data_IF_900402772299
#
_entry.id   IF_900402772299
#
_cell.length_a   1.000
_cell.length_b   1.000
_cell.length_c   1.000
_cell.angle_alpha   90.00
_cell.angle_beta   90.00
_cell.angle_gamma   90.00
#
_symmetry.space_group_name_H-M   'P 1'
#
loop_
_entity.id
_entity.type
_entity.pdbx_description
1 polymer ?
#
# COMPACT_ATOMS: atom_id res chain seq x y z
N UNK A 1 52.25 -16.95 35.19
CA UNK A 1 51.01 -16.61 35.18
C UNK A 1 49.92 -16.08 33.27
N UNK A 2 49.49 -16.85 32.86
CA UNK A 2 48.82 -16.32 31.52
C UNK A 2 47.47 -16.38 32.13
N UNK A 3 47.03 -14.81 31.99
CA UNK A 3 46.01 -14.36 32.00
C UNK A 3 45.24 -14.23 30.49
N UNK A 4 43.89 -15.64 30.76
CA UNK A 4 43.23 -16.13 29.48
C UNK A 4 41.89 -14.93 29.76
N UNK A 5 41.84 -14.17 29.05
CA UNK A 5 40.92 -13.13 28.64
C UNK A 5 39.43 -13.78 27.60
N UNK A 6 38.77 -14.03 28.61
CA UNK A 6 37.55 -14.71 28.27
C UNK A 6 36.39 -13.80 27.19
N UNK A 7 36.30 -13.58 26.22
CA UNK A 7 35.18 -12.92 25.71
C UNK A 7 34.32 -13.17 25.65
N UNK A 8 33.39 -12.82 25.96
CA UNK A 8 31.82 -12.99 25.80
C UNK A 8 31.05 -12.47 24.55
N UNK A 9 31.09 -13.30 23.56
CA UNK A 9 30.56 -13.39 22.32
C UNK A 9 28.66 -13.25 22.85
N UNK A 10 28.04 -12.61 23.24
CA UNK A 10 26.55 -12.40 23.19
C UNK A 10 25.91 -12.21 21.26
N UNK A 11 25.61 -13.31 21.13
CA UNK A 11 25.17 -13.26 19.60
C UNK A 11 23.48 -13.00 20.40
N UNK A 12 22.90 -11.63 20.05
CA UNK A 12 21.33 -11.24 19.95
C UNK A 12 21.03 -11.83 19.01
N UNK A 13 20.50 -12.52 18.27
CA UNK A 13 19.78 -13.21 17.14
C UNK A 13 18.67 -12.04 17.37
N UNK A 14 18.74 -10.91 16.68
CA UNK A 14 17.67 -9.82 15.79
C UNK A 14 16.79 -10.57 14.71
N UNK A 15 15.29 -11.35 15.39
CA UNK A 15 15.23 -11.53 13.73
C UNK A 15 14.25 -9.96 13.68
N UNK A 16 14.82 -9.80 12.45
CA UNK A 16 14.17 -8.64 11.90
C UNK A 16 12.30 -8.93 11.69
N UNK A 17 11.57 -8.55 12.19
CA UNK A 17 10.13 -8.41 11.28
C UNK A 17 10.28 -8.20 9.84
N UNK A 18 10.20 -8.85 8.95
CA UNK A 18 9.73 -8.66 7.80
C UNK A 18 8.99 -7.59 7.89
N UNK A 19 8.63 -6.32 7.74
CA UNK A 19 7.59 -5.28 7.57
C UNK A 19 7.07 -4.98 6.28
N UNK A 20 6.42 -5.19 6.26
CA UNK A 20 5.82 -4.66 4.77
C UNK A 20 5.49 -3.13 4.45
N UNK A 21 5.53 -2.66 3.05
CA UNK A 21 5.08 -1.24 2.68
C UNK A 21 3.54 -1.41 2.30
N UNK A 22 2.73 -0.35 1.93
CA UNK A 22 2.06 -0.32 1.31
C UNK A 22 2.26 1.03 0.61
N UNK A 23 2.16 1.03 -1.27
CA UNK A 23 2.60 2.62 -1.84
C UNK A 23 1.12 3.20 -2.03
N UNK A 24 0.81 4.22 -1.65
CA UNK A 24 -0.55 4.54 -1.84
C UNK A 24 -0.65 5.61 -3.47
N UNK A 25 -1.36 5.60 -3.94
CA UNK A 25 -1.00 6.57 -5.31
C UNK A 25 -2.95 7.21 -5.31
N UNK A 26 -2.61 8.44 -5.46
CA UNK A 26 -4.25 9.44 -5.47
C UNK A 26 -3.63 10.62 -7.10
N UNK A 27 -4.79 10.19 -7.70
CA UNK A 27 -4.70 11.12 -8.97
C UNK A 27 -6.24 11.39 -9.69
N UNK A 28 -6.15 12.64 -9.95
CA UNK A 28 -7.21 12.95 -10.80
C UNK A 28 -7.31 12.32 -12.29
N UNK A 29 -8.18 11.97 -13.03
CA UNK A 29 -7.80 11.09 -14.55
C UNK A 29 -8.32 12.17 -15.73
N UNK A 30 -8.76 13.29 -15.88
CA UNK A 30 -9.53 14.18 -16.41
C UNK A 30 -10.58 13.60 -17.18
N UNK A 31 -11.53 13.47 -16.71
CA UNK A 31 -12.49 13.11 -18.05
C UNK A 31 -12.60 11.49 -18.41
N UNK A 32 -12.11 10.65 -17.48
CA UNK A 32 -11.45 9.23 -18.00
C UNK A 32 -12.88 8.55 -18.55
N UNK A 33 -13.17 8.31 -19.74
CA UNK A 33 -13.99 7.94 -20.29
C UNK A 33 -15.39 8.28 -20.07
N UNK A 34 -15.16 9.70 -20.06
CA UNK A 34 -16.44 10.22 -20.04
C UNK A 34 -16.13 11.59 -21.18
N UNK A 35 -17.27 11.63 -22.20
CA UNK A 35 -16.94 12.50 -22.85
C UNK A 35 -18.17 14.04 -23.07
N UNK A 36 -18.10 15.01 -23.57
CA UNK A 36 -18.95 16.46 -23.78
C UNK A 36 -18.54 17.04 -24.67
N UNK A 37 -19.23 18.03 -25.03
CA UNK A 37 -19.45 18.77 -26.02
C UNK A 37 -17.69 19.26 -26.51
N UNK A 38 -17.25 19.84 -25.48
CA UNK A 38 -15.53 20.05 -25.62
C UNK A 38 -14.45 19.20 -25.08
N UNK A 39 -14.49 18.08 -24.80
CA UNK A 39 -13.90 17.05 -23.94
C UNK A 39 -14.13 16.17 -24.88
N UNK A 40 -14.07 15.40 -25.80
CA UNK A 40 -14.33 14.60 -26.97
C UNK A 40 -13.04 13.59 -27.21
N UNK A 41 -13.49 12.47 -28.13
CA UNK A 41 -12.86 11.55 -28.29
C UNK A 41 -11.30 11.96 -29.44
N UNK A 42 -11.12 13.44 -29.94
CA UNK A 42 -10.40 13.72 -30.67
C UNK A 42 -9.18 14.56 -29.62
N UNK A 43 -9.33 14.68 -28.40
CA UNK A 43 -8.91 15.61 -27.41
C UNK A 43 -8.40 14.77 -25.99
N UNK A 44 -8.71 13.64 -25.78
CA UNK A 44 -9.02 12.85 -24.45
C UNK A 44 -9.62 11.66 -25.07
N UNK A 45 -8.95 10.93 -25.78
CA UNK A 45 -9.41 9.88 -26.20
C UNK A 45 -8.98 8.73 -25.15
N UNK A 46 -9.88 7.68 -24.87
CA UNK A 46 -9.91 6.85 -23.54
C UNK A 46 -9.00 5.78 -23.75
N UNK A 47 -8.57 5.68 -25.36
CA UNK A 47 -7.11 4.05 -25.49
C UNK A 47 -5.78 5.02 -25.29
N UNK A 48 -6.09 6.32 -25.71
CA UNK A 48 -4.75 6.68 -25.77
C UNK A 48 -4.40 7.03 -23.60
N UNK A 49 -5.17 7.47 -23.41
CA UNK A 49 -4.98 7.20 -21.67
C UNK A 49 -5.08 5.96 -21.08
N UNK A 50 -5.27 5.11 -21.59
CA UNK A 50 -5.43 3.56 -21.11
C UNK A 50 -3.91 3.61 -21.28
N UNK A 51 -2.96 3.83 -22.11
CA UNK A 51 -1.73 3.68 -22.95
C UNK A 51 -0.71 4.42 -21.88
N UNK A 52 -1.44 5.34 -21.41
CA UNK A 52 -0.46 6.51 -20.81
C UNK A 52 -0.74 5.82 -19.05
N UNK A 53 -1.92 6.10 -18.62
CA UNK A 53 -1.81 4.86 -17.17
C UNK A 53 -1.32 3.76 -17.00
N UNK A 54 -1.13 2.61 -18.46
CA UNK A 54 -0.43 1.42 -18.21
C UNK A 54 1.23 2.17 -17.57
N UNK A 55 1.59 3.41 -18.35
CA UNK A 55 3.38 4.16 -18.54
C UNK A 55 3.16 4.42 -16.91
N UNK A 56 2.38 5.52 -16.34
CA UNK A 56 2.60 6.03 -14.90
C UNK A 56 2.27 4.75 -14.22
N UNK A 57 1.19 3.87 -13.97
CA UNK A 57 1.27 2.85 -13.09
C UNK A 57 2.42 1.87 -12.97
N UNK A 58 3.01 1.48 -14.29
CA UNK A 58 4.05 0.49 -14.18
C UNK A 58 5.14 1.37 -14.03
N UNK A 59 5.56 2.59 -13.34
CA UNK A 59 5.84 3.52 -12.94
C UNK A 59 6.01 3.29 -11.35
N UNK A 60 5.06 4.10 -11.20
CA UNK A 60 4.45 3.90 -9.69
C UNK A 60 4.41 2.94 -8.85
N UNK A 61 4.16 1.34 -9.79
CA UNK A 61 3.71 0.52 -8.58
C UNK A 61 2.54 0.19 -7.67
N UNK A 62 1.71 1.29 -7.11
CA UNK A 62 0.99 1.49 -6.24
C UNK A 62 0.38 0.28 -5.86
N UNK A 63 0.11 0.04 -4.05
CA UNK A 63 -1.12 -1.24 -3.77
C UNK A 63 -2.42 -1.03 -3.17
N UNK A 64 -2.75 0.80 -3.40
CA UNK A 64 -3.98 1.33 -3.75
C UNK A 64 -3.87 2.74 -4.68
N UNK A 65 -4.78 2.42 -5.50
CA UNK A 65 -4.57 3.50 -6.46
C UNK A 65 -6.39 4.17 -6.41
N UNK A 66 -6.40 5.18 -6.06
CA UNK A 66 -7.70 6.27 -6.22
C UNK A 66 -7.58 7.10 -7.20
N UNK A 67 -8.69 7.18 -7.34
CA UNK A 67 -8.95 8.48 -8.51
C UNK A 67 -10.24 9.37 -8.21
N UNK A 68 -9.81 10.19 -9.05
CA UNK A 68 -11.05 11.40 -9.34
C UNK A 68 -11.29 11.63 -10.87
N UNK A 69 -12.31 11.75 -11.41
CA UNK A 69 -12.81 12.34 -12.62
C UNK A 69 -12.50 10.48 -13.16
N UNK A 70 -13.13 9.51 -13.16
CA UNK A 70 -13.93 8.17 -14.09
C UNK A 70 -15.20 9.09 -14.09
N UNK A 71 -15.89 7.97 -15.30
CA UNK A 71 -16.96 8.58 -15.77
C UNK A 71 -17.70 7.74 -14.79
N UNK A 72 -19.23 7.82 -14.75
CA UNK A 72 -19.90 7.23 -13.55
C UNK A 72 -20.46 5.80 -14.37
N UNK A 73 -19.82 4.63 -14.45
CA UNK A 73 -19.86 3.64 -15.68
C UNK A 73 -18.99 2.80 -15.14
N UNK A 74 -19.67 1.73 -14.92
CA UNK A 74 -19.24 0.46 -13.80
C UNK A 74 -17.99 -0.66 -15.54
N UNK A 75 -18.60 -0.52 -16.20
CA UNK A 75 -17.81 -0.86 -17.14
C UNK A 75 -16.24 -0.25 -18.04
N UNK A 76 -16.41 1.16 -17.63
CA UNK A 76 -15.05 2.00 -17.67
C UNK A 76 -14.57 1.55 -16.52
N UNK A 77 -14.63 1.53 -15.04
CA UNK A 77 -14.49 1.38 -14.18
C UNK A 77 -13.29 -0.67 -14.33
N UNK A 78 -14.10 -1.21 -14.97
CA UNK A 78 -13.86 -2.48 -15.02
C UNK A 78 -12.71 -2.49 -16.19
N UNK A 79 -12.77 -1.41 -17.62
CA UNK A 79 -11.87 -1.49 -18.69
C UNK A 79 -10.64 -0.67 -17.98
N UNK A 80 -10.22 0.61 -16.82
CA UNK A 80 -9.51 0.89 -16.45
C UNK A 80 -8.27 -0.61 -15.28
N UNK A 81 -8.92 -1.45 -14.82
CA UNK A 81 -8.52 -2.41 -14.20
C UNK A 81 -8.32 -3.32 -15.29
N UNK A 82 -9.11 -3.88 -15.92
CA UNK A 82 -8.28 -4.53 -17.26
C UNK A 82 -7.46 -4.15 -18.05
N UNK A 83 -7.60 -3.03 -18.54
CA UNK A 83 -6.59 -2.53 -19.54
C UNK A 83 -4.93 -1.65 -19.02
N UNK A 84 -5.30 -1.46 -17.69
CA UNK A 84 -4.33 -0.34 -17.04
C UNK A 84 -3.29 -0.85 -16.06
N UNK A 85 -4.72 -2.11 -14.98
CA UNK A 85 -3.81 -2.32 -14.21
C UNK A 85 -3.74 -4.08 -14.11
N UNK A 86 -4.34 -4.77 -14.49
CA UNK A 86 -3.99 -6.22 -14.36
C UNK A 86 -3.81 -6.34 -16.47
N UNK A 87 -2.48 -6.29 -16.43
CA UNK A 87 -1.90 -5.98 -18.19
C UNK A 87 -0.56 -6.79 -17.98
N UNK A 88 0.41 -7.35 -18.88
CA UNK A 88 1.66 -7.36 -18.74
C UNK A 88 1.62 -8.75 -17.98
N UNK A 89 1.45 -9.46 -17.61
CA UNK A 89 1.12 -10.52 -16.90
C UNK A 89 0.89 -10.41 -15.01
N UNK A 90 0.57 -9.06 -14.97
CA UNK A 90 -0.47 -8.70 -13.59
C UNK A 90 -1.63 -8.91 -13.44
N UNK A 91 -2.21 -9.62 -12.92
CA UNK A 91 -3.10 -9.97 -12.14
C UNK A 91 -4.11 -9.71 -11.38
N UNK A 92 -3.27 -9.15 -9.87
CA UNK A 92 -3.84 -8.66 -8.36
C UNK A 92 -4.09 -7.96 -8.60
N UNK A 93 -4.40 -6.83 -9.62
CA UNK A 93 -5.34 -5.52 -8.87
C UNK A 93 -6.70 -5.83 -9.06
N UNK A 94 -7.67 -5.37 -8.04
CA UNK A 94 -9.25 -5.62 -8.08
C UNK A 94 -9.67 -4.10 -7.46
N UNK A 95 -11.02 -3.69 -8.09
CA UNK A 95 -11.43 -2.89 -7.85
C UNK A 95 -12.72 -2.68 -6.73
N UNK A 96 -12.82 -1.92 -6.03
CA UNK A 96 -13.66 -1.83 -5.41
C UNK A 96 -15.55 -1.87 -6.05
N UNK A 97 -15.95 -1.89 -5.03
CA UNK A 97 -17.82 -2.39 -5.54
C UNK A 97 -17.92 -0.61 -5.63
N UNK A 98 -19.12 -0.54 -6.96
CA UNK A 98 -19.22 1.02 -6.91
C UNK A 98 -20.41 1.13 -6.97
N UNK A 99 -21.03 2.00 -5.60
CA UNK A 99 -21.71 2.69 -5.46
C UNK A 99 -21.54 4.63 -5.77
N UNK A 100 -23.14 4.83 -5.84
CA UNK A 100 -23.29 6.69 -5.87
C UNK A 100 -24.52 6.59 -5.60
N UNK A 101 -24.57 8.73 -5.06
CA UNK A 101 -25.81 8.60 -4.45
C UNK A 101 -25.78 10.18 -4.91
N UNK A 102 -24.71 11.10 -5.08
CA UNK A 102 -24.64 12.37 -5.92
C UNK A 102 -25.05 11.54 -7.86
N UNK A 103 -25.81 12.56 -8.39
CA UNK A 103 -26.22 12.59 -9.84
C UNK A 103 -24.92 13.69 -10.63
N UNK A 104 -23.55 12.96 -10.27
CA UNK A 104 -22.62 13.67 -11.09
C UNK A 104 -22.16 12.42 -12.49
N UNK A 105 -21.64 12.72 -13.61
CA UNK A 105 -21.28 11.90 -15.08
C UNK A 105 -19.73 11.50 -14.60
N UNK A 106 -19.04 12.41 -13.19
CA UNK A 106 -17.69 11.76 -12.90
C UNK A 106 -17.82 11.68 -11.43
N UNK A 107 -17.13 10.36 -11.56
CA UNK A 107 -16.73 10.00 -9.61
C UNK A 107 -15.44 9.61 -9.49
N UNK A 108 -15.67 9.04 -8.18
CA UNK A 108 -14.31 8.42 -7.56
C UNK A 108 -14.21 6.45 -7.79
N UNK A 109 -13.03 6.03 -8.10
CA UNK A 109 -12.95 4.68 -7.43
C UNK A 109 -11.96 4.77 -6.64
N UNK A 110 -11.72 3.54 -6.41
CA UNK A 110 -10.25 2.44 -5.92
C UNK A 110 -10.26 1.27 -6.57
N UNK A 111 -8.66 1.43 -6.56
CA UNK A 111 -8.54 -0.01 -7.22
C UNK A 111 -7.11 -0.39 -6.29
N UNK A 112 -7.01 -2.04 -5.87
CA UNK A 112 -5.77 -2.58 -4.74
C UNK A 112 -5.31 -3.56 -5.20
N UNK A 113 -4.28 -4.12 -4.70
CA UNK A 113 -3.50 -5.08 -4.82
C UNK A 113 -4.28 -6.00 -3.57
N UNK A 114 -4.75 -6.86 -4.41
CA UNK A 114 -5.39 -8.31 -3.98
C UNK A 114 -4.49 -9.35 -2.87
N UNK A 115 -3.25 -9.41 -3.29
CA UNK A 115 -2.18 -9.96 -2.58
C UNK A 115 -1.96 -9.26 -1.11
N UNK A 116 -2.22 -8.08 -0.88
CA UNK A 116 -1.75 -7.48 0.53
C UNK A 116 -3.17 -7.12 0.91
N UNK A 117 -3.73 -6.38 0.06
CA UNK A 117 -5.58 -5.85 0.55
C UNK A 117 -6.60 -6.56 0.56
N UNK A 118 -7.42 -6.38 1.14
CA UNK A 118 -9.10 -6.97 0.70
C UNK A 118 -10.01 -5.90 1.26
N UNK A 119 -10.60 -5.47 0.33
CA UNK A 119 -11.99 -4.44 0.75
C UNK A 119 -13.02 -5.00 1.54
N UNK A 120 -13.00 -4.40 3.14
CA UNK A 120 -14.04 -4.65 3.65
C UNK A 120 -15.50 -4.16 3.92
N UNK A 121 -15.15 -2.70 3.44
CA UNK A 121 -16.61 -2.00 3.16
C UNK A 121 -16.27 -0.54 2.27
N UNK A 122 -17.30 -0.03 1.63
CA UNK A 122 -17.73 0.74 0.58
C UNK A 122 -18.74 1.81 1.08
N UNK A 123 -18.44 2.84 1.53
CA UNK A 123 -19.67 3.66 1.85
C UNK A 123 -19.71 5.32 1.49
N UNK A 124 -20.82 5.76 1.29
CA UNK A 124 -20.80 7.27 0.80
C UNK A 124 -21.00 8.65 1.88
N UNK A 125 -19.72 9.06 2.60
CA UNK A 125 -19.69 10.34 3.51
C UNK A 125 -20.73 11.27 3.50
N UNK A 126 -20.73 12.00 2.27
CA UNK A 126 -21.34 12.81 1.91
C UNK A 126 -21.84 12.56 0.27
N UNK A 127 -22.75 13.31 -0.04
CA UNK A 127 -23.10 13.60 -1.75
C UNK A 127 -24.02 15.14 -2.19
N UNK A 128 -23.59 15.97 -1.56
CA UNK A 128 -23.67 17.10 -2.19
C UNK A 128 -22.55 17.81 -3.26
N UNK A 129 -23.15 18.19 -4.15
CA UNK A 129 -22.86 18.23 -5.36
C UNK A 129 -22.06 16.88 -5.74
N UNK A 130 -20.72 16.09 -5.28
CA UNK A 130 -20.28 14.97 -5.50
C UNK A 130 -19.99 14.37 -4.28
N UNK A 131 -19.99 12.92 -4.75
CA UNK A 131 -20.09 12.07 -3.30
C UNK A 131 -18.67 11.73 -2.98
N UNK A 132 -18.36 11.57 -1.56
CA UNK A 132 -17.15 11.42 -0.86
C UNK A 132 -17.14 10.05 -0.59
N UNK A 133 -16.41 9.09 -1.00
CA UNK A 133 -16.07 7.80 -0.67
C UNK A 133 -15.51 7.36 0.43
N UNK A 134 -15.66 6.49 1.03
CA UNK A 134 -15.21 5.85 1.87
C UNK A 134 -14.86 4.48 1.91
N UNK A 135 -13.81 4.45 1.78
CA UNK A 135 -13.26 2.66 1.58
C UNK A 135 -12.37 2.30 2.73
N UNK A 136 -12.85 1.26 3.39
CA UNK A 136 -12.16 0.45 4.45
C UNK A 136 -11.70 -0.62 3.82
N UNK A 137 -10.11 -1.37 3.65
CA UNK A 137 -9.50 -1.91 3.46
C UNK A 137 -8.84 -2.71 4.61
N UNK A 138 -8.85 -3.82 4.89
CA UNK A 138 -7.32 -4.94 5.81
C UNK A 138 -6.69 -5.27 4.89
N UNK A 139 -5.51 -5.53 5.84
CA UNK A 139 -4.55 -5.73 5.44
C UNK A 139 -4.19 -7.32 5.75
N UNK A 140 -3.73 -7.98 4.76
CA UNK A 140 -3.90 -9.60 4.76
C UNK A 140 -2.46 -9.53 5.17
N UNK A 141 -2.71 -10.00 6.62
CA UNK A 141 -1.13 -10.43 7.28
C UNK A 141 -1.23 -12.21 7.63
N UNK A 142 -0.34 -12.46 7.90
CA UNK A 142 -0.53 -13.90 8.19
C UNK A 142 -1.35 -14.52 9.35
N UNK A 143 -1.44 -13.38 10.55
CA UNK A 143 -1.89 -13.84 12.04
C UNK A 143 -3.94 -12.80 11.40
N UNK A 144 -4.05 -12.78 9.94
CA UNK A 144 -5.05 -12.73 10.26
C UNK A 144 -6.30 -13.99 10.53
N UNK A 145 -5.71 -15.35 10.33
CA UNK A 145 -6.29 -16.14 10.86
C UNK A 145 -6.77 -16.31 12.44
N UNK A 146 -5.86 -15.98 13.45
CA UNK A 146 -6.30 -15.61 14.79
C UNK A 146 -7.55 -14.07 15.02
N UNK A 147 -7.64 -13.15 13.62
CA UNK A 147 -8.68 -11.97 13.89
C UNK A 147 -7.58 -11.02 13.88
N UNK A 148 -6.31 -11.25 13.81
CA UNK A 148 -6.39 -9.66 14.05
C UNK A 148 -5.19 -9.20 12.67
N UNK A 149 -5.86 -8.01 12.39
CA UNK A 149 -5.36 -7.23 11.38
C UNK A 149 -5.34 -5.89 11.32
N UNK A 150 -5.02 -5.03 10.34
CA UNK A 150 -4.70 -3.51 10.44
C UNK A 150 -5.72 -3.24 9.78
N UNK A 151 -6.77 -1.74 9.72
CA UNK A 151 -7.19 -1.13 8.83
C UNK A 151 -6.84 0.11 8.68
N UNK A 152 -6.66 0.40 6.90
CA UNK A 152 -6.78 1.19 6.39
C UNK A 152 -7.69 1.63 5.67
N UNK A 153 -8.23 3.17 5.80
CA UNK A 153 -9.28 3.57 5.44
C UNK A 153 -9.28 4.64 4.22
N UNK A 154 -9.74 4.59 3.27
CA UNK A 154 -8.81 6.04 1.78
C UNK A 154 -10.61 6.79 2.18
N UNK A 155 -10.92 7.36 2.42
CA UNK A 155 -11.46 8.93 2.26
C UNK A 155 -11.56 9.56 0.95
N UNK A 156 -12.55 8.88 -0.12
CA UNK A 156 -11.27 9.82 -1.63
C UNK A 156 -12.64 10.88 -2.45
N UNK A 157 -12.09 12.25 -2.12
CA UNK A 157 -13.05 13.11 -2.89
C UNK A 157 -12.29 14.21 -3.72
N UNK A 158 -13.48 14.68 -4.51
CA UNK A 158 -13.31 15.44 -5.59
C UNK A 158 -14.35 17.01 -5.50
N UNK A 159 -13.79 17.97 -4.40
CA UNK A 159 -14.23 18.53 -3.93
C UNK A 159 -14.69 19.65 -5.06
N UNK A 160 -15.90 20.75 -4.89
CA UNK A 160 -16.00 21.73 -5.50
C UNK A 160 -15.24 22.26 -6.42
N UNK A 161 -15.42 22.49 -7.45
CA UNK A 161 -13.87 23.29 -8.57
C UNK A 161 -13.97 24.60 -8.35
N UNK A 162 -13.22 25.71 -9.33
CA UNK A 162 -13.02 27.06 -9.22
C UNK A 162 -12.99 27.68 -8.17
N UNK A 163 -12.37 28.92 -8.24
CA UNK A 163 -12.05 29.97 -6.68
C UNK A 163 -14.03 30.45 -6.72
N UNK A 164 -13.44 31.67 -5.74
CA UNK A 164 -14.39 32.28 -5.51
C UNK A 164 -15.41 32.05 -3.74
N UNK A 165 -15.59 32.85 -3.18
CA UNK A 165 -16.72 32.61 -1.78
C UNK A 165 -17.61 31.26 -1.81
N UNK A 166 -18.28 31.79 -2.71
CA UNK A 166 -19.01 30.84 -3.13
C UNK A 166 -18.87 29.49 -3.63
N UNK A 167 -18.18 28.92 -4.13
CA UNK A 167 -17.17 27.89 -4.31
C UNK A 167 -16.54 27.38 -3.32
N UNK A 168 -15.26 28.26 -2.29
CA UNK A 168 -15.41 27.52 -1.60
C UNK A 168 -16.42 27.12 -0.32
N UNK A 169 -17.30 28.18 -0.01
CA UNK A 169 -18.69 27.74 0.79
C UNK A 169 -19.12 26.50 0.68
N UNK A 170 -18.85 25.85 -0.87
CA UNK A 170 -19.04 25.08 -1.36
C UNK A 170 -18.68 23.74 -1.09
N UNK A 171 -17.09 23.81 -1.23
CA UNK A 171 -16.21 23.05 -0.88
C UNK A 171 -16.36 22.65 1.22
N UNK A 172 -16.13 24.00 1.77
CA UNK A 172 -16.60 23.55 2.77
C UNK A 172 -17.50 22.94 3.31
N UNK A 173 -18.78 22.71 2.85
CA UNK A 173 -20.16 22.11 3.45
C UNK A 173 -19.35 20.36 3.10
N UNK A 174 -19.27 20.30 1.68
CA UNK A 174 -18.89 19.29 1.64
C UNK A 174 -17.54 18.54 2.88
N UNK A 175 -16.67 18.99 3.11
CA UNK A 175 -15.49 18.65 4.31
C UNK A 175 -16.66 18.23 5.09
N UNK A 176 -17.26 19.48 5.38
CA UNK A 176 -17.79 19.55 7.13
C UNK A 176 -19.21 18.07 7.13
N UNK A 177 -19.39 17.52 6.04
CA UNK A 177 -20.80 16.58 6.05
C UNK A 177 -19.59 15.55 5.73
N UNK A 178 -18.50 15.08 5.77
CA UNK A 178 -17.77 13.99 5.67
C UNK A 178 -17.07 13.75 6.73
N UNK A 179 -16.84 14.86 7.63
CA UNK A 179 -15.76 15.25 9.06
C UNK A 179 -16.87 14.77 9.98
N UNK A 180 -18.36 15.21 9.53
CA UNK A 180 -19.00 14.88 10.61
C UNK A 180 -19.71 13.37 10.34
N UNK A 181 -19.92 12.73 9.28
CA UNK A 181 -19.67 11.48 8.76
C UNK A 181 -18.89 10.66 9.83
N UNK A 182 -17.46 11.02 9.78
CA UNK A 182 -16.29 10.42 10.30
C UNK A 182 -16.55 10.62 11.81
N UNK A 183 -16.89 11.40 12.23
CA UNK A 183 -17.09 11.57 13.91
C UNK A 183 -18.51 10.71 14.56
N UNK A 184 -19.28 10.07 13.59
CA UNK A 184 -20.17 8.94 14.14
C UNK A 184 -19.68 7.46 13.46
N UNK A 185 -18.40 7.50 12.62
CA UNK A 185 -17.83 5.95 12.27
C UNK A 185 -16.81 5.75 13.03
N UNK A 186 -17.32 4.99 13.63
CA UNK A 186 -17.00 4.06 15.03
C UNK A 186 -15.68 3.74 14.37
N UNK A 187 -14.98 3.90 14.37
CA UNK A 187 -13.21 3.62 13.51
C UNK A 187 -11.82 4.22 14.31
N UNK A 188 -11.47 4.22 15.12
CA UNK A 188 -10.56 5.12 15.41
C UNK A 188 -8.97 4.36 14.97
N UNK A 189 -9.09 4.08 13.34
CA UNK A 189 -8.08 3.53 12.78
C UNK A 189 -6.96 4.63 11.56
N UNK A 190 -6.49 4.13 11.00
CA UNK A 190 -5.76 4.82 9.82
C UNK A 190 -6.51 5.15 9.01
N UNK A 191 -6.76 6.48 8.69
CA UNK A 191 -7.69 7.30 8.10
C UNK A 191 -6.69 7.91 6.87
N UNK A 192 -6.51 8.38 5.49
CA UNK A 192 -6.16 9.17 4.70
C UNK A 192 -7.29 9.82 3.93
N UNK A 193 -7.10 10.95 3.86
CA UNK A 193 -8.34 11.78 3.13
C UNK A 193 -7.41 12.73 2.05
N UNK A 194 -7.93 11.87 1.29
CA UNK A 194 -6.77 12.21 -0.12
C UNK A 194 -8.09 12.62 -1.44
N UNK A 195 -7.36 13.24 -2.41
CA UNK A 195 -8.18 13.36 -3.90
C UNK A 195 -7.81 14.97 -4.01
N UNK A 196 -8.64 15.54 -5.41
CA UNK A 196 -8.32 16.90 -5.77
C UNK A 196 -9.23 17.89 -4.74
N UNK A 197 -9.23 18.55 -4.14
CA UNK A 197 -9.77 19.08 -3.82
C UNK A 197 -9.89 21.00 -3.92
N UNK A 198 -9.18 21.28 -4.87
CA UNK A 198 -9.84 22.56 -5.81
C UNK A 198 -9.67 23.50 -4.87
N UNK A 199 -8.51 23.72 -3.66
CA UNK A 199 -8.52 24.42 -2.80
C UNK A 199 -7.01 25.34 -3.17
N UNK A 200 -7.30 26.80 -2.78
CA UNK A 200 -6.37 27.50 -3.18
C UNK A 200 -4.98 27.97 -2.50
N UNK A 201 -5.47 27.80 -1.15
CA UNK A 201 -4.69 28.43 -0.08
C UNK A 201 -4.95 27.46 1.06
N UNK A 202 -4.12 27.48 2.46
CA UNK A 202 -4.82 26.21 3.66
C UNK A 202 -5.29 27.32 4.33
N UNK A 203 -5.49 28.49 4.33
CA UNK A 203 -6.84 29.19 4.84
C UNK A 203 -8.36 28.84 4.53
N UNK A 204 -8.21 28.86 3.52
CA UNK A 204 -9.75 28.09 2.99
C UNK A 204 -10.40 27.10 3.99
N UNK A 205 -11.65 27.44 4.52
CA UNK A 205 -12.61 26.78 5.32
C UNK A 205 -12.71 25.09 5.27
N UNK A 206 -12.52 25.01 3.89
CA UNK A 206 -12.68 22.81 3.79
C UNK A 206 -11.07 22.70 4.42
N UNK A 207 -10.05 23.21 3.97
CA UNK A 207 -8.41 22.38 4.51
C UNK A 207 -8.93 23.32 5.74
N UNK A 208 -9.59 24.49 6.73
CA UNK A 208 -9.12 24.28 8.28
C UNK A 208 -10.39 23.18 8.68
N UNK A 209 -11.48 22.47 8.37
CA UNK A 209 -11.95 21.37 8.79
C UNK A 209 -11.32 20.67 8.74
N UNK A 210 -10.34 20.20 7.79
CA UNK A 210 -9.50 19.00 7.70
C UNK A 210 -8.07 18.49 8.72
N UNK A 211 -7.96 20.52 8.95
CA UNK A 211 -6.78 20.56 9.98
C UNK A 211 -7.16 21.15 11.32
N UNK A 212 -7.91 21.32 11.38
CA UNK A 212 -8.50 21.51 12.53
C UNK A 212 -9.62 22.01 13.30
N UNK A 213 -10.18 20.70 12.88
CA UNK A 213 -11.57 20.07 13.56
C UNK A 213 -11.49 20.32 14.83
N UNK A 214 -13.01 20.33 14.97
CA UNK A 214 -13.61 20.87 16.18
C UNK A 214 -13.39 19.31 17.65
N UNK A 215 -13.23 18.12 16.82
CA UNK A 215 -12.83 17.09 17.54
C UNK A 215 -11.22 16.96 16.85
N UNK A 216 -10.49 16.80 18.20
CA UNK A 216 -8.97 17.11 17.32
C UNK A 216 -8.29 15.42 16.97
N UNK A 217 -9.05 14.12 17.31
CA UNK A 217 -9.02 13.06 17.40
C UNK A 217 -8.93 12.28 15.27
N UNK A 218 -10.07 13.62 14.95
CA UNK A 218 -9.99 13.46 13.92
C UNK A 218 -9.51 14.57 12.84
N UNK A 219 -7.94 15.06 13.40
CA UNK A 219 -7.52 16.45 12.56
C UNK A 219 -6.25 14.92 11.32
N UNK A 220 -6.56 15.62 10.46
CA UNK A 220 -5.74 15.01 9.00
C UNK A 220 -4.67 16.31 9.20
N UNK A 221 -3.57 15.77 8.80
CA UNK A 221 -1.75 16.17 8.99
C UNK A 221 -1.66 16.33 7.12
N UNK A 222 -1.01 17.40 7.21
CA UNK A 222 -0.33 17.29 5.80
C UNK A 222 1.13 16.64 5.86
N UNK A 223 1.46 15.58 5.37
CA UNK A 223 2.84 14.78 5.50
C UNK A 223 4.00 15.79 5.14
N UNK A 224 4.09 17.19 4.33
CA UNK A 224 4.62 17.57 3.64
C UNK A 224 4.45 19.30 4.82
N UNK A 225 4.04 19.67 5.44
CA UNK A 225 3.35 20.32 6.45
C UNK A 225 3.90 21.66 5.24
N UNK A 226 3.23 21.50 4.43
CA UNK A 226 3.46 23.17 3.66
C UNK A 226 2.14 24.05 3.64
N UNK A 227 1.68 24.47 4.46
CA UNK A 227 0.52 25.43 4.36
C UNK A 227 0.96 26.78 4.02
N UNK A 228 0.05 27.21 2.84
CA UNK A 228 0.07 28.70 2.25
C UNK A 228 -1.13 28.88 1.30
N UNK A 229 -0.40 29.89 0.93
CA UNK A 229 -1.39 30.32 -0.44
C UNK A 229 -0.81 29.51 -1.93
N UNK A 230 -1.30 28.53 -2.25
CA UNK A 230 -0.61 27.59 -3.34
C UNK A 230 -1.01 28.14 -5.02
N UNK A 231 -1.44 28.62 -4.79
CA UNK A 231 -2.29 29.30 -6.04
C UNK A 231 -1.17 30.31 -6.66
N UNK A 232 -0.85 30.09 -8.05
CA UNK A 232 -0.02 31.01 -9.00
C UNK A 232 1.12 31.45 -8.06
N UNK A 233 1.35 30.93 -7.06
CA UNK A 233 2.43 30.95 -6.59
C UNK A 233 4.19 30.43 -6.58
N UNK A 234 4.70 31.22 -7.19
CA UNK A 234 6.38 30.21 -7.42
C UNK A 234 7.09 29.78 -5.91
N UNK A 235 6.77 30.44 -5.11
CA UNK A 235 7.29 29.82 -3.85
C UNK A 235 6.89 28.04 -3.76
N UNK A 236 5.94 27.92 -4.08
CA UNK A 236 4.91 26.95 -4.01
C UNK A 236 5.16 26.23 -5.43
N UNK A 237 5.92 26.24 -6.36
CA UNK A 237 6.60 25.64 -7.34
C UNK A 237 6.45 23.69 -7.27
N UNK A 238 7.36 23.48 -5.97
CA UNK A 238 7.84 22.28 -5.90
C UNK A 238 6.41 21.38 -5.78
N UNK A 239 5.70 21.92 -5.04
CA UNK A 239 4.40 21.55 -4.85
C UNK A 239 2.95 21.10 -5.54
N UNK A 240 3.34 22.13 -6.48
CA UNK A 240 1.94 22.00 -7.51
C UNK A 240 1.75 20.65 -8.15
N UNK A 241 0.37 20.66 -8.35
CA UNK A 241 -0.30 19.24 -9.15
C UNK A 241 -1.09 19.62 -10.15
N UNK A 242 -1.71 20.71 -10.37
CA UNK A 242 -1.79 21.44 -11.71
C UNK A 242 -1.26 22.72 -11.82
N UNK A 243 -1.38 23.32 -13.53
CA UNK A 243 -1.90 22.01 -14.86
C UNK A 243 -0.39 21.90 -15.49
N UNK A 244 -0.50 20.68 -15.87
CA UNK A 244 0.70 19.23 -16.80
C UNK A 244 0.43 20.80 -17.86
N UNK A 245 -0.49 21.47 -18.42
CA UNK A 245 -0.77 22.14 -19.88
C UNK A 245 -0.68 23.49 -19.56
N UNK A 246 0.26 24.46 -20.76
CA UNK A 246 -0.08 25.74 -20.91
C UNK A 246 -0.92 26.48 -21.68
N UNK A 247 -1.26 25.33 -22.47
CA UNK A 247 -2.29 25.53 -23.63
C UNK A 247 -3.17 24.70 -24.29
N UNK A 248 -4.31 25.42 -24.34
CA UNK A 248 -6.02 24.91 -24.74
C UNK A 248 -5.53 23.27 -25.63
N UNK A 249 -5.88 22.76 -25.04
CA UNK A 249 -6.58 21.26 -25.84
C UNK A 249 -7.77 21.31 -25.78
N UNK A 250 -8.70 21.83 -25.24
CA UNK A 250 -10.28 21.84 -24.80
C UNK A 250 -10.61 21.32 -24.00
N UNK A 251 -9.93 19.95 -23.49
CA UNK A 251 -10.75 19.66 -22.48
C UNK A 251 -9.59 19.59 -20.79
N UNK A 252 -8.77 19.65 -21.10
CA UNK A 252 -7.44 19.94 -19.57
C UNK A 252 -7.79 21.58 -19.19
N UNK A 253 -7.44 21.71 -18.29
CA UNK A 253 -6.77 22.99 -18.11
C UNK A 253 -5.98 23.57 -18.56
N UNK A 254 -5.23 25.11 -18.63
CA UNK A 254 -3.79 25.27 -19.53
C UNK A 254 -3.31 26.34 -18.42
N UNK A 255 -3.24 26.58 -17.45
CA UNK A 255 -2.57 27.19 -16.19
C UNK A 255 -1.50 27.30 -16.38
N UNK A 256 -0.56 26.19 -16.85
CA UNK A 256 0.49 25.61 -16.34
C UNK A 256 1.04 25.25 -15.20
N UNK A 257 1.72 24.51 -14.17
CA UNK A 257 1.65 24.08 -13.39
C UNK A 257 1.85 25.19 -12.46
N UNK A 258 0.66 25.59 -11.58
CA UNK A 258 0.79 26.77 -10.83
C UNK A 258 -0.17 26.42 -9.37
N UNK A 259 -0.81 25.70 -8.98
CA UNK A 259 -1.82 24.88 -8.49
C UNK A 259 -1.61 23.74 -7.93
N UNK A 260 -1.54 23.74 -6.27
CA UNK A 260 -1.56 22.26 -5.23
C UNK A 260 -3.06 21.94 -5.30
N UNK A 261 -3.29 21.47 -5.90
CA UNK A 261 -5.26 20.64 -5.52
C UNK A 261 -5.20 19.10 -4.93
N UNK A 262 -4.03 18.45 -5.75
CA UNK A 262 -4.18 17.55 -4.89
C UNK A 262 -3.66 17.06 -3.77
N UNK A 263 -4.00 16.04 -2.80
CA UNK A 263 -3.49 15.88 -1.37
C UNK A 263 -3.74 14.27 -0.82
N UNK A 264 -2.97 13.94 0.13
CA UNK A 264 -2.83 12.99 0.87
C UNK A 264 -2.62 13.35 2.22
N UNK A 265 -3.80 14.08 2.73
CA UNK A 265 -3.54 14.17 4.67
C UNK A 265 -3.81 12.77 5.11
N UNK A 266 -3.25 12.59 6.19
CA UNK A 266 -3.14 11.81 7.20
C UNK A 266 -3.66 11.86 8.51
N UNK A 267 -4.37 10.92 8.86
CA UNK A 267 -4.52 10.99 10.61
C UNK A 267 -3.42 11.00 11.63
N UNK A 268 -3.31 11.41 12.74
CA UNK A 268 -2.80 10.87 13.71
C UNK A 268 -2.05 9.44 14.27
N UNK A 269 -2.61 8.80 13.93
CA UNK A 269 -2.48 7.12 13.95
C UNK A 269 -1.72 6.89 13.11
N UNK A 270 -1.79 7.37 11.59
CA UNK A 270 -0.46 6.93 10.77
C UNK A 270 0.55 7.79 11.03
N UNK A 271 0.71 9.52 11.45
CA UNK A 271 1.53 9.88 11.40
C UNK A 271 2.36 9.37 12.31
N UNK A 272 1.99 8.88 13.64
CA UNK A 272 2.47 8.20 14.98
C UNK A 272 2.71 7.10 15.11
N UNK A 273 2.13 6.22 13.96
CA UNK A 273 2.44 4.48 13.92
C UNK A 273 1.87 4.18 14.74
N UNK A 274 0.55 3.94 15.10
CA UNK A 274 -0.52 3.79 15.87
C UNK A 274 -1.14 2.65 14.85
N UNK A 275 -1.78 1.81 15.87
CA UNK A 275 -3.08 0.31 14.55
C UNK A 275 -2.20 -0.08 13.72
N UNK A 276 -0.60 -0.44 13.89
CA UNK A 276 -0.14 -0.76 13.38
C UNK A 276 0.60 -0.29 11.43
N UNK A 277 0.03 1.01 11.11
CA UNK A 277 0.17 1.57 10.08
C UNK A 277 1.08 2.97 10.41
N UNK A 278 2.13 2.90 9.51
CA UNK A 278 2.67 4.41 10.16
C UNK A 278 3.36 5.05 8.42
N UNK A 279 3.53 6.44 8.48
CA UNK A 279 4.08 7.21 7.39
C UNK A 279 5.39 6.91 6.95
N UNK A 280 5.76 7.00 5.83
CA UNK A 280 6.96 6.65 5.99
C UNK A 280 7.53 7.97 5.60
N UNK A 281 8.17 8.48 6.42
CA UNK A 281 8.89 9.86 6.09
C UNK A 281 9.56 10.20 5.12
N UNK A 282 9.08 11.42 4.49
CA UNK A 282 9.90 12.15 3.28
C UNK A 282 9.50 11.02 1.93
N UNK A 283 8.42 10.18 1.98
CA UNK A 283 7.88 9.15 0.93
C UNK A 283 6.82 10.18 0.06
N UNK A 284 6.14 11.18 0.40
CA UNK A 284 5.70 12.02 -0.44
C UNK A 284 6.42 12.32 -1.55
N UNK A 285 5.75 12.09 -2.94
CA UNK A 285 5.78 12.17 -4.23
C UNK A 285 4.63 12.83 -4.82
N UNK A 286 5.07 14.06 -5.64
CA UNK A 286 4.34 14.39 -6.95
C UNK A 286 5.02 13.93 -8.07
N UNK A 287 4.64 12.61 -8.73
CA UNK A 287 5.46 12.03 -10.20
C UNK A 287 5.02 13.02 -10.90
N UNK A 288 6.03 13.84 -11.68
CA UNK A 288 6.67 14.27 -12.81
C UNK A 288 6.96 16.17 -11.99
N UNK A 289 6.99 15.91 -10.99
CA UNK A 289 7.14 17.49 -10.18
C UNK A 289 8.68 17.84 -10.43
N UNK A 290 8.93 19.07 -11.18
CA UNK A 290 10.17 19.15 -11.02
C UNK A 290 10.84 20.64 -9.83
N UNK A 291 9.70 21.41 -9.91
CA UNK A 291 9.86 22.48 -9.72
C UNK A 291 10.13 23.90 -11.05
N UNK A 292 10.25 23.19 -12.13
CA UNK A 292 11.11 24.10 -13.51
C UNK A 292 9.91 24.19 -14.01
N UNK A 293 8.79 24.32 -14.12
CA UNK A 293 7.53 24.49 -15.12
C UNK A 293 6.27 25.24 -14.56
N UNK A 294 6.89 26.33 -13.24
CA UNK A 294 5.48 26.97 -13.15
C UNK A 294 5.24 27.86 -14.53
N UNK A 295 3.94 27.74 -13.71
CA UNK A 295 3.10 28.71 -15.52
C UNK A 295 3.56 27.84 -16.77
N UNK A 296 3.97 26.80 -16.71
CA UNK A 296 4.43 26.28 -18.26
C UNK A 296 4.04 24.63 -18.25
N UNK A 297 3.65 24.07 -19.42
CA UNK A 297 3.79 22.58 -19.69
C UNK A 297 4.32 22.26 -18.83
N UNK A 298 4.23 20.51 -18.03
CA UNK A 298 5.26 19.83 -17.79
C UNK A 298 6.38 19.19 -18.16
N UNK A 299 6.31 19.16 -20.16
CA UNK A 299 7.25 18.51 -20.94
C UNK A 299 8.01 19.87 -21.72
N UNK A 300 7.64 21.07 -20.96
CA UNK A 300 8.60 22.17 -22.16
C UNK A 300 9.41 21.65 -21.61
N UNK A 301 10.57 23.32 -22.12
CA UNK A 301 12.03 23.14 -21.64
C UNK A 301 11.84 24.43 -20.67
N UNK A 302 12.33 23.90 -19.90
CA UNK A 302 14.03 22.90 -19.89
C UNK A 302 13.26 21.56 -19.50
N UNK A 303 14.30 20.33 -19.93
CA UNK A 303 13.27 19.16 -20.40
C UNK A 303 13.21 18.78 -18.66
N UNK A 304 12.23 18.30 -18.32
CA UNK A 304 11.92 17.28 -17.37
C UNK A 304 12.46 16.35 -16.75
N UNK A 305 13.22 16.50 -15.88
CA UNK A 305 14.51 14.99 -15.71
C UNK A 305 13.57 14.21 -14.53
N UNK A 306 12.46 14.68 -13.55
CA UNK A 306 12.05 13.82 -12.32
C UNK A 306 11.68 12.41 -12.55
N UNK A 307 11.23 12.18 -13.73
CA UNK A 307 10.40 11.05 -14.24
C UNK A 307 11.21 10.45 -15.88
N UNK A 308 11.23 9.27 -15.78
CA UNK A 308 11.78 8.95 -17.12
C UNK A 308 10.75 9.63 -18.60
N UNK A 309 11.68 10.12 -19.63
CA UNK A 309 11.28 11.00 -20.50
C UNK A 309 9.26 10.37 -21.00
N UNK A 310 9.33 8.99 -21.39
CA UNK A 310 8.06 8.16 -21.53
C UNK A 310 6.96 8.43 -20.34
N UNK A 311 7.29 8.79 -19.04
CA UNK A 311 6.28 8.78 -18.26
C UNK A 311 5.93 10.50 -17.72
N UNK A 312 7.13 11.26 -18.36
CA UNK A 312 6.50 12.83 -18.38
C UNK A 312 5.66 12.73 -19.55
N UNK A 313 6.04 12.43 -20.35
CA UNK A 313 4.79 12.55 -21.72
C UNK A 313 3.41 11.66 -21.52
N UNK A 314 3.57 10.75 -20.57
CA UNK A 314 2.23 10.04 -20.30
C UNK A 314 1.74 10.60 -19.49
N UNK A 315 2.04 11.59 -18.38
CA UNK A 315 1.23 12.29 -17.38
C UNK A 315 0.96 13.99 -18.26
N UNK A 316 1.45 14.33 -19.22
CA UNK A 316 0.93 15.30 -19.95
C UNK A 316 -0.19 14.31 -20.97
N UNK A 317 0.13 13.83 -21.20
CA UNK A 317 -1.29 13.31 -22.41
C UNK A 317 -2.58 12.57 -21.24
N UNK A 318 -2.28 12.20 -20.36
CA UNK A 318 -3.50 11.33 -19.35
C UNK A 318 -3.78 12.78 -18.90
N UNK A 319 -3.60 13.55 -18.38
CA UNK A 319 -4.49 14.67 -17.57
C UNK A 319 -3.89 16.10 -17.06
N UNK A 320 -4.67 16.82 -16.67
CA UNK A 320 -4.31 18.49 -16.32
C UNK A 320 -3.80 18.19 -14.99
N UNK A 321 -3.85 16.89 -14.46
CA UNK A 321 -2.97 17.14 -12.84
C UNK A 321 -2.22 16.08 -12.88
N UNK A 322 -0.65 15.90 -11.82
CA UNK A 322 -0.22 15.18 -11.46
C UNK A 322 -0.28 14.21 -10.26
N UNK A 323 0.01 13.07 -10.21
CA UNK A 323 -0.30 12.00 -9.13
C UNK A 323 0.57 12.09 -8.13
N UNK A 324 -0.35 11.64 -6.70
CA UNK A 324 0.75 12.13 -6.01
C UNK A 324 0.66 10.69 -4.77
N UNK A 325 1.95 10.21 -4.44
CA UNK A 325 1.98 9.31 -3.59
C UNK A 325 2.76 9.42 -2.15
N UNK A 326 2.76 8.35 -1.85
CA UNK A 326 2.97 7.96 -0.59
C UNK A 326 3.90 6.49 -0.07
N UNK A 327 4.27 6.42 0.72
CA UNK A 327 4.15 4.70 1.22
C UNK A 327 4.56 4.72 2.91
N UNK A 328 3.45 3.69 3.41
CA UNK A 328 2.98 3.60 4.70
C UNK A 328 3.95 2.24 4.85
N UNK A 329 4.44 2.25 6.04
CA UNK A 329 4.95 0.95 6.67
C UNK A 329 3.67 0.32 7.33
N UNK A 330 3.67 -1.11 7.41
CA UNK A 330 3.05 -1.84 7.59
C UNK A 330 3.43 -2.41 9.35
N UNK A 331 3.13 -2.46 10.18
CA UNK A 331 3.83 -3.06 11.25
C UNK A 331 2.93 -4.42 11.92
N UNK A 332 2.58 -5.43 10.99
CA UNK A 332 2.03 -6.32 10.90
C UNK A 332 2.84 -8.07 10.91
N UNK A 333 2.64 -8.82 11.94
CA UNK A 333 3.89 -10.56 11.21
C UNK A 333 3.30 -10.70 10.11
N UNK A 334 4.72 -10.34 9.05
CA UNK A 334 4.20 -11.47 7.62
C UNK A 334 4.76 -12.42 8.34
N UNK A 335 4.58 -13.75 8.41
CA UNK A 335 5.19 -14.91 8.82
C UNK A 335 5.97 -15.16 7.21
N UNK A 336 6.85 -15.83 7.76
CA UNK A 336 7.61 -16.81 6.75
C UNK A 336 6.25 -18.04 7.11
N UNK A 337 5.39 -17.85 5.99
CA UNK A 337 4.22 -19.17 6.36
C UNK A 337 4.99 -20.48 6.58
N UNK A 338 5.06 -20.70 7.81
CA UNK A 338 5.52 -22.21 7.70
C UNK A 338 4.25 -23.18 7.42
N UNK A 339 4.41 -23.40 6.05
CA UNK A 339 2.96 -23.89 5.32
C UNK A 339 2.47 -24.68 6.46
N UNK A 340 1.32 -24.04 5.90
CA UNK A 340 -0.13 -25.18 6.97
C UNK A 340 0.17 -26.61 6.41
N UNK A 341 0.89 -26.38 5.97
CA UNK A 341 0.96 -28.44 4.87
C UNK A 341 2.45 -28.59 5.75
N UNK A 342 2.93 -28.59 7.00
CA UNK A 342 3.62 -29.66 7.19
C UNK A 342 2.52 -30.91 7.88
N UNK A 343 3.17 -31.91 7.63
CA UNK A 343 3.11 -33.39 7.84
C UNK A 343 3.03 -33.50 9.59
N UNK A 344 4.06 -32.72 9.81
CA UNK A 344 3.94 -33.04 11.60
C UNK A 344 3.17 -32.16 12.32
N UNK A 345 2.41 -32.20 13.56
CA UNK A 345 1.82 -31.54 14.29
C UNK A 345 2.83 -31.33 15.56
N UNK A 346 3.72 -32.20 15.79
CA UNK A 346 4.76 -31.82 16.69
C UNK A 346 6.34 -33.06 16.39
N UNK A 347 7.07 -32.38 16.64
CA UNK A 347 8.71 -32.97 16.78
C UNK A 347 9.61 -32.85 18.33
N UNK A 348 9.23 -34.50 18.92
CA UNK A 348 9.79 -34.26 20.67
C UNK A 348 10.95 -35.12 20.78
N UNK A 349 11.37 -35.04 21.33
CA UNK A 349 12.43 -35.16 21.62
C UNK A 349 13.38 -35.24 22.48
N UNK A 350 14.15 -35.86 23.76
CA UNK A 350 14.93 -35.82 25.02
C UNK A 350 16.27 -34.69 24.52
N UNK A 351 16.27 -33.48 25.18
CA UNK A 351 17.41 -32.44 24.79
C UNK A 351 18.16 -31.54 25.85
N UNK A 352 19.31 -31.65 26.17
CA UNK A 352 20.90 -32.57 26.04
C UNK A 352 20.35 -33.68 25.29
N UNK A 353 20.86 -34.54 24.22
CA UNK A 353 21.48 -35.92 24.17
C UNK A 353 22.36 -36.38 24.49
N UNK A 354 22.50 -37.67 24.88
CA UNK A 354 23.80 -38.30 24.77
C UNK A 354 23.74 -39.47 23.79
N UNK A 355 23.97 -40.30 23.96
CA UNK A 355 24.46 -41.48 23.01
C UNK A 355 22.96 -42.08 22.36
N UNK A 356 21.75 -41.76 22.64
CA UNK A 356 20.98 -41.79 21.74
C UNK A 356 19.68 -40.82 22.44
N UNK A 357 19.68 -40.60 20.41
CA UNK A 357 18.61 -39.45 20.33
C UNK A 357 17.01 -40.32 19.94
N UNK A 358 16.43 -40.16 21.44
CA UNK A 358 15.08 -40.84 21.25
C UNK A 358 13.76 -39.48 20.46
N UNK A 359 13.75 -40.01 19.17
CA UNK A 359 12.58 -38.99 18.59
C UNK A 359 11.34 -39.65 18.52
N UNK A 360 10.49 -39.05 18.74
CA UNK A 360 8.88 -38.69 18.60
C UNK A 360 7.93 -37.72 17.31
N UNK A 361 7.42 -38.34 17.09
CA UNK A 361 6.76 -37.62 15.63
C UNK A 361 5.75 -37.92 16.04
N UNK A 362 4.44 -36.86 15.75
CA UNK A 362 3.67 -36.53 15.71
C UNK A 362 2.61 -36.14 14.12
N UNK A 363 2.37 -37.15 13.31
CA UNK A 363 2.30 -37.46 11.82
C UNK A 363 0.61 -37.11 11.98
N UNK A 364 0.09 -36.33 11.09
CA UNK A 364 -0.98 -36.16 10.61
C UNK A 364 -1.49 -37.31 9.52
N UNK A 365 -0.94 -37.71 8.63
CA UNK A 365 -0.88 -38.43 7.49
C UNK A 365 0.02 -39.45 7.40
N UNK A 366 0.09 -40.70 6.41
CA UNK A 366 1.12 -41.45 6.18
C UNK A 366 2.36 -41.34 5.45
N UNK A 367 3.47 -40.99 5.49
CA UNK A 367 4.10 -40.06 4.75
C UNK A 367 6.26 -41.08 4.50
N UNK A 368 6.82 -41.25 3.92
CA UNK A 368 7.99 -41.22 4.23
C UNK A 368 8.32 -39.98 4.78
N UNK A 369 9.27 -40.01 5.21
CA UNK A 369 10.20 -38.96 5.86
C UNK A 369 12.15 -39.13 6.33
N UNK A 370 12.57 -37.80 5.43
CA UNK A 370 13.92 -37.88 5.47
C UNK A 370 14.15 -37.51 6.72
N UNK A 371 14.57 -37.53 7.63
CA UNK A 371 15.95 -37.08 8.60
C UNK A 371 17.43 -36.54 9.01
N UNK A 372 17.99 -35.44 8.61
CA UNK A 372 19.15 -35.12 8.42
C UNK A 372 19.75 -34.70 9.54
N UNK A 373 21.19 -34.79 10.33
CA UNK A 373 21.43 -33.76 11.13
C UNK A 373 22.83 -33.02 10.21
N UNK A 374 22.81 -32.06 10.35
CA UNK A 374 24.15 -31.31 9.79
C UNK A 374 24.82 -30.92 10.84
N UNK A 375 25.90 -30.31 11.10
CA UNK A 375 26.93 -29.67 11.70
C UNK A 375 26.85 -27.94 11.76
N UNK A 376 27.04 -27.10 12.80
CA UNK A 376 27.14 -26.21 12.46
C UNK A 376 28.09 -25.74 11.04
N UNK A 377 28.50 -26.01 10.33
CA UNK A 377 29.31 -25.88 9.19
C UNK A 377 28.31 -25.98 7.87
N UNK A 378 27.28 -26.60 8.24
CA UNK A 378 26.13 -27.43 7.29
C UNK A 378 26.84 -28.51 6.84
N UNK A 379 27.72 -29.33 7.51
CA UNK A 379 27.78 -30.52 6.62
C UNK A 379 26.89 -31.67 7.36
N UNK A 380 26.24 -32.50 6.74
CA UNK A 380 25.50 -33.53 6.63
C UNK A 380 26.38 -34.58 7.79
N UNK A 381 26.33 -35.37 8.67
CA UNK A 381 26.87 -36.12 9.99
C UNK A 381 25.77 -37.13 9.78
N UNK A 382 24.65 -37.06 9.90
CA UNK A 382 23.62 -37.97 9.84
C UNK A 382 22.51 -37.69 8.54
N UNK A 383 22.00 -39.14 8.09
CA UNK A 383 20.63 -39.17 7.16
C UNK A 383 20.02 -40.52 7.46
N UNK A 384 18.47 -40.15 7.64
CA UNK A 384 17.74 -41.48 7.56
C UNK A 384 16.36 -41.42 6.41
N UNK A 385 15.79 -42.58 5.91
CA UNK A 385 14.66 -42.34 5.52
C UNK A 385 13.59 -43.08 6.08
N UNK A 386 12.83 -42.88 6.74
CA UNK A 386 11.69 -43.73 7.62
C UNK A 386 10.32 -43.39 7.07
N UNK A 387 9.48 -44.44 7.26
CA UNK A 387 7.71 -44.33 7.27
C UNK A 387 7.44 -44.11 8.51
N UNK A 388 6.43 -42.85 8.65
CA UNK A 388 5.67 -43.01 9.19
C UNK A 388 4.17 -42.90 9.12
N UNK A 389 3.52 -43.16 9.84
CA UNK A 389 1.56 -43.75 9.71
C UNK A 389 1.07 -42.44 10.86
N UNK A 390 -0.18 -42.09 10.24
CA UNK A 390 -0.80 -41.13 11.34
C UNK A 390 -1.00 -41.05 12.38
N UNK A 391 -0.32 -40.58 13.38
CA UNK A 391 -0.47 -40.54 14.74
C UNK A 391 1.07 -40.35 15.42
N UNK A 392 1.36 -40.81 16.55
CA UNK A 392 2.71 -40.69 17.09
C UNK A 392 3.62 -41.84 16.18
N UNK A 393 4.71 -41.50 16.40
CA UNK A 393 5.58 -42.64 15.82
C UNK A 393 6.73 -42.10 16.66
N UNK A 394 7.81 -43.56 16.92
CA UNK A 394 8.80 -43.46 17.48
C UNK A 394 10.22 -44.12 17.07
N UNK A 395 11.18 -43.22 17.22
CA UNK A 395 12.34 -43.51 16.39
C UNK A 395 13.37 -43.76 17.34
N UNK A 396 14.78 -44.62 17.82
CA UNK A 396 15.99 -44.12 18.29
C UNK A 396 16.94 -44.21 17.22
N UNK A 397 17.92 -43.14 17.45
CA UNK A 397 19.00 -43.38 16.50
C UNK A 397 20.22 -43.30 17.38
N UNK A 398 21.55 -44.07 17.60
CA UNK A 398 22.36 -44.27 17.74
C UNK A 398 23.27 -43.33 17.24
N UNK A 399 23.83 -41.99 18.49
CA UNK A 399 24.92 -40.88 18.18
C UNK A 399 25.97 -40.68 18.68
N UNK A 400 26.22 -41.96 19.28
CA UNK A 400 27.44 -42.40 20.32
C UNK A 400 28.97 -41.91 18.85
N UNK A 401 29.08 -41.66 17.48
CA UNK A 401 29.77 -40.79 16.87
C UNK A 401 29.97 -39.99 16.86
N UNK A 402 29.04 -38.92 17.04
CA UNK A 402 28.88 -37.80 16.89
C UNK A 402 29.52 -37.10 17.84
N UNK A 403 30.43 -36.02 17.84
CA UNK A 403 31.12 -35.27 18.79
C UNK A 403 30.11 -34.29 19.61
N UNK A 404 30.71 -33.91 20.82
CA UNK A 404 29.50 -32.91 21.44
C UNK A 404 29.48 -31.37 20.65
N UNK A 405 28.43 -30.98 21.10
CA UNK A 405 28.15 -29.99 19.94
C UNK A 405 26.39 -29.67 19.55
N UNK A 406 26.32 -28.74 18.86
CA UNK A 406 25.48 -28.09 18.12
C UNK A 406 25.40 -28.96 17.35
N UNK A 407 23.67 -29.60 16.76
CA UNK A 407 23.62 -30.19 15.15
C UNK A 407 21.85 -29.60 15.42
N UNK A 408 21.94 -29.66 13.75
CA UNK A 408 20.47 -28.59 13.41
C UNK A 408 19.83 -30.30 13.00
N UNK A 409 18.73 -30.70 13.57
CA UNK A 409 17.90 -31.97 12.42
C UNK A 409 17.00 -31.52 11.62
N UNK A 410 17.11 -32.00 10.61
CA UNK A 410 16.14 -31.82 9.30
C UNK A 410 14.99 -33.03 9.03
N UNK A 411 13.97 -32.25 9.31
CA UNK A 411 13.02 -33.10 9.41
C UNK A 411 12.11 -32.99 7.85
N UNK A 412 12.16 -33.95 6.65
CA UNK A 412 11.31 -33.20 5.66
C UNK A 412 10.07 -34.34 5.29
N UNK A 413 9.85 -33.87 4.91
CA UNK A 413 8.37 -35.08 4.21
C UNK A 413 8.15 -35.65 2.90
N UNK A 414 7.51 -35.86 2.35
CA UNK A 414 7.28 -36.52 1.01
C UNK A 414 6.74 -35.72 -0.18
N UNK A 415 6.37 -34.28 0.76
CA UNK A 415 5.68 -33.20 -0.27
C UNK A 415 7.59 -31.94 -0.11
N UNK A 416 8.41 -32.87 0.51
CA UNK A 416 9.51 -31.82 0.40
C UNK A 416 9.20 -30.14 1.14
N UNK A 417 8.07 -30.45 2.47
CA UNK A 417 8.26 -29.75 3.37
C UNK A 417 9.14 -30.06 4.58
N UNK A 418 9.95 -29.08 5.26
CA UNK A 418 11.26 -29.39 6.09
C UNK A 418 10.73 -28.57 7.03
N UNK A 419 10.75 -29.26 8.58
CA UNK A 419 11.01 -28.81 9.85
C UNK A 419 12.70 -28.82 10.25
N UNK A 420 13.09 -27.65 11.18
CA UNK A 420 14.45 -27.34 11.40
C UNK A 420 14.82 -27.52 12.83
N UNK A 421 15.17 -28.44 14.39
CA UNK A 421 15.13 -28.57 15.27
C UNK A 421 16.72 -28.65 15.60
N UNK A 422 16.87 -27.86 16.58
CA UNK A 422 18.03 -27.60 17.30
C UNK A 422 18.47 -28.87 18.05
N UNK A 423 19.13 -29.40 17.85
CA UNK A 423 19.87 -30.56 18.77
C UNK A 423 21.39 -30.65 19.64
N UNK A 424 21.05 -30.44 20.98
CA UNK A 424 22.56 -30.70 21.62
C UNK A 424 22.87 -31.60 22.02
N UNK A 425 24.26 -32.36 21.86
CA UNK A 425 25.07 -33.39 22.28
C UNK A 425 25.76 -32.94 23.02
N UNK A 426 25.62 -33.56 24.05
CA UNK A 426 26.54 -33.92 25.26
C UNK A 426 27.88 -35.05 25.31
#
# INVERSE_FOLDING_TARGET
>A
MKIIILSLFIFATQTLPAQDTLKILQYNLLNYGNYTSYCTTSNNNINDKDEYIRTIIEYAKPDIFTVNEISSSDSIHQRLLDNDLNVNGINYYRKANFIKIADSYLVNMLYYNWQKLELHSHTIAQSYIRDIDVYKLYYRSDDLVIGDTTFVICIVAHLKSSGGANNENKRRDMVYNAMNYLNDYDDSNNYLFMGDFNVYSSSEPAYQLLTNYTNPELNFYDPIDTPGDWNNNYTFRFVHTQSTHDTQNGCASYSGMDDRFDFILLSDNIMQGFMDVEYIEGSYTTIGQDGLHFDNAINSNPENISAPSNVIEALFGNSDHLPISIMLKVNKTLGISNHEYSLFSEITFKNPVSETLGLSIQAKTNSNVNIKLMDIRGKCVFSDEVKVSAGQNHFNYNLSKLTAGIYFGIFTDGNNNSIVKKIVKR
#
